data_IF_087568171397
#
_entry.id   IF_087568171397
#
_cell.length_a   1.000
_cell.length_b   1.000
_cell.length_c   1.000
_cell.angle_alpha   90.00
_cell.angle_beta   90.00
_cell.angle_gamma   90.00
#
_symmetry.space_group_name_H-M   'P 1'
#
loop_
_entity.id
_entity.type
_entity.pdbx_description
1 polymer ?
#
# COMPACT_ATOMS: atom_id res chain seq x y z
N UNK A 1 15.41 -20.28 -7.96
CA UNK A 1 15.98 -20.13 -6.91
C UNK A 1 16.44 -18.48 -6.62
N UNK A 2 16.50 -17.89 -7.76
CA UNK A 2 16.68 -16.69 -8.04
C UNK A 2 15.52 -15.66 -7.05
N UNK A 3 14.41 -15.82 -7.51
CA UNK A 3 13.29 -14.90 -7.21
C UNK A 3 13.17 -15.03 -5.62
N UNK A 4 13.54 -16.10 -5.04
CA UNK A 4 13.37 -16.33 -3.72
C UNK A 4 14.34 -15.59 -2.90
N UNK A 5 15.25 -15.49 -3.12
CA UNK A 5 16.81 -14.88 -2.80
C UNK A 5 16.52 -13.41 -3.13
N UNK A 6 15.85 -12.77 -3.75
CA UNK A 6 15.60 -11.67 -4.10
C UNK A 6 14.06 -11.13 -3.13
N UNK A 7 13.39 -12.03 -3.32
CA UNK A 7 12.40 -11.40 -1.99
C UNK A 7 12.76 -11.46 -1.10
N UNK A 8 13.43 -12.72 -0.53
CA UNK A 8 14.35 -12.73 1.07
C UNK A 8 14.77 -11.29 1.35
N UNK A 9 15.86 -11.14 0.53
CA UNK A 9 16.44 -10.02 0.15
C UNK A 9 15.64 -8.72 0.86
N UNK A 10 14.77 -8.75 -0.27
CA UNK A 10 13.46 -7.09 -0.03
C UNK A 10 12.59 -7.30 1.12
N UNK A 11 12.07 -8.02 1.74
CA UNK A 11 11.61 -8.26 2.97
C UNK A 11 12.73 -8.19 3.87
N UNK A 12 13.91 -8.68 4.23
CA UNK A 12 14.70 -8.21 4.92
C UNK A 12 15.14 -7.06 4.84
N UNK A 13 15.88 -6.39 4.05
CA UNK A 13 15.47 -4.83 3.59
C UNK A 13 14.61 -3.78 4.50
N UNK A 14 13.61 -4.29 4.19
CA UNK A 14 12.52 -3.47 4.13
C UNK A 14 12.06 -3.46 5.79
N UNK A 15 12.10 -4.53 6.06
CA UNK A 15 12.18 -4.61 7.88
C UNK A 15 13.19 -4.06 8.68
N UNK A 16 14.18 -4.09 7.75
CA UNK A 16 15.55 -3.40 8.60
C UNK A 16 15.37 -2.16 8.51
N UNK A 17 15.39 -1.29 7.56
CA UNK A 17 14.95 0.10 7.44
C UNK A 17 14.21 0.31 8.37
N UNK A 18 12.63 -0.30 8.06
CA UNK A 18 11.57 -0.11 8.88
C UNK A 18 11.35 -0.03 10.61
N UNK A 19 11.83 -0.93 10.89
CA UNK A 19 12.28 -1.56 12.04
C UNK A 19 12.94 -0.83 13.03
N UNK A 20 14.23 -0.77 12.39
CA UNK A 20 15.17 0.37 12.74
C UNK A 20 15.16 1.90 12.93
N UNK A 21 14.33 2.35 11.89
CA UNK A 21 14.33 3.91 11.99
C UNK A 21 12.94 3.76 13.05
N UNK A 22 11.41 3.13 13.19
CA UNK A 22 10.71 3.10 13.84
C UNK A 22 11.02 2.90 15.59
N UNK A 23 11.81 2.36 15.47
CA UNK A 23 12.57 1.75 17.05
C UNK A 23 13.09 3.14 17.63
N UNK A 24 13.57 3.49 16.52
CA UNK A 24 14.68 4.67 16.87
C UNK A 24 13.72 5.69 17.18
N UNK A 25 12.43 6.32 16.78
CA UNK A 25 11.51 7.40 16.51
C UNK A 25 10.49 7.20 18.28
N UNK A 26 10.26 5.46 18.54
CA UNK A 26 9.42 5.37 19.47
C UNK A 26 10.23 5.65 20.59
N UNK A 27 11.78 5.71 20.49
CA UNK A 27 12.49 5.28 21.96
C UNK A 27 13.09 7.39 21.95
N UNK A 28 12.73 8.03 20.89
CA UNK A 28 12.79 9.22 20.90
C UNK A 28 11.64 9.72 21.46
N UNK A 29 10.61 9.52 21.16
CA UNK A 29 9.32 9.80 21.58
C UNK A 29 9.33 10.15 23.37
N UNK A 30 9.97 9.60 24.02
CA UNK A 30 10.24 9.51 25.24
C UNK A 30 11.04 10.75 25.66
N UNK A 31 11.80 11.47 25.18
CA UNK A 31 12.22 12.78 25.00
C UNK A 31 11.33 13.99 24.36
N UNK A 32 10.56 13.46 24.12
CA UNK A 32 9.56 14.85 23.59
C UNK A 32 9.63 14.79 21.83
N UNK A 33 10.21 13.87 20.96
CA UNK A 33 9.55 13.73 19.47
C UNK A 33 8.65 13.23 19.25
N UNK A 34 7.62 13.90 18.22
CA UNK A 34 6.63 13.48 17.47
C UNK A 34 6.56 13.56 16.12
N UNK A 35 6.14 12.80 15.05
CA UNK A 35 5.53 13.34 13.79
C UNK A 35 3.95 14.32 13.94
N UNK A 36 4.21 14.91 12.81
CA UNK A 36 2.58 15.64 12.53
C UNK A 36 2.29 15.75 11.20
N UNK A 37 1.11 15.29 11.59
CA UNK A 37 0.18 14.89 10.52
C UNK A 37 -0.01 16.31 9.20
N UNK A 38 0.03 17.58 10.27
CA UNK A 38 -0.33 18.66 9.74
C UNK A 38 0.84 19.87 10.11
N UNK A 39 1.82 19.96 8.88
CA UNK A 39 3.09 20.62 8.82
C UNK A 39 2.76 22.41 9.16
N UNK A 40 2.72 23.02 10.07
CA UNK A 40 2.93 24.18 10.23
C UNK A 40 4.50 25.40 9.99
N UNK A 41 4.96 24.24 10.51
CA UNK A 41 6.92 24.95 10.38
C UNK A 41 7.80 23.98 10.04
N UNK A 42 9.08 24.95 9.16
CA UNK A 42 10.06 23.73 9.07
C UNK A 42 10.73 23.43 9.69
N UNK A 43 10.38 23.07 11.16
CA UNK A 43 11.01 21.94 11.99
C UNK A 43 9.96 21.47 12.27
N UNK A 44 8.61 20.99 11.33
CA UNK A 44 7.68 19.91 11.84
C UNK A 44 7.89 18.86 10.68
N UNK A 45 8.33 19.76 9.85
CA UNK A 45 8.70 19.23 8.61
C UNK A 45 9.70 18.61 8.51
N UNK A 46 10.99 18.79 9.01
CA UNK A 46 12.21 18.10 9.21
C UNK A 46 11.58 17.10 10.21
N UNK A 47 10.94 16.77 11.12
CA UNK A 47 10.60 16.06 12.15
C UNK A 47 10.17 14.90 11.55
N UNK A 48 9.61 15.27 10.60
CA UNK A 48 8.66 14.22 9.69
C UNK A 48 9.85 13.04 8.78
N UNK A 49 10.99 13.71 8.37
CA UNK A 49 12.02 13.03 7.74
C UNK A 49 12.56 11.81 7.60
N UNK A 50 12.75 11.52 9.04
CA UNK A 50 12.53 9.99 9.71
C UNK A 50 11.81 9.24 9.33
N UNK A 51 10.68 9.65 9.56
CA UNK A 51 8.74 8.97 9.22
C UNK A 51 9.06 8.74 7.94
N UNK A 52 9.02 9.57 7.17
CA UNK A 52 9.07 9.16 5.42
C UNK A 52 10.47 7.76 5.15
N UNK A 53 11.66 8.03 6.10
CA UNK A 53 12.33 6.73 5.52
C UNK A 53 11.98 5.54 5.95
N UNK A 54 10.83 5.57 7.48
CA UNK A 54 10.35 4.32 7.77
C UNK A 54 9.32 3.69 6.59
N UNK A 55 8.32 5.02 6.10
CA UNK A 55 6.84 4.60 5.40
C UNK A 55 7.61 3.97 4.13
N UNK A 56 8.88 5.15 3.83
CA UNK A 56 9.36 4.28 1.90
C UNK A 56 10.30 3.53 2.13
N UNK A 57 10.63 2.57 3.27
CA UNK A 57 11.19 1.85 3.33
C UNK A 57 11.01 0.44 2.18
N UNK A 58 9.85 -0.19 1.95
CA UNK A 58 9.46 -0.73 0.84
C UNK A 58 10.13 -0.18 -0.75
N UNK A 59 9.92 0.98 -0.91
CA UNK A 59 10.43 1.57 -2.35
C UNK A 59 11.93 1.67 -2.01
N UNK A 60 12.26 1.64 -1.58
CA UNK A 60 14.17 1.91 -0.80
C UNK A 60 14.87 0.74 -0.92
N UNK A 61 13.93 -0.68 -0.28
CA UNK A 61 14.51 -1.93 -0.59
C UNK A 61 14.28 -2.46 -2.11
N UNK A 62 13.04 -2.06 -2.55
CA UNK A 62 12.82 -2.42 -3.81
C UNK A 62 14.18 -2.02 -4.80
N UNK A 63 14.03 -0.79 -4.86
CA UNK A 63 15.56 -0.53 -5.94
C UNK A 63 16.73 -0.76 -5.31
N UNK A 64 17.07 -0.62 -4.38
CA UNK A 64 18.49 -1.37 -3.58
C UNK A 64 18.64 -3.06 -3.93
N UNK A 65 17.46 -3.83 -3.54
CA UNK A 65 17.55 -5.13 -4.08
C UNK A 65 18.03 -5.37 -5.30
N UNK A 66 17.01 -4.81 -6.43
CA UNK A 66 17.29 -4.86 -7.68
C UNK A 66 18.56 -4.20 -8.30
N UNK A 67 19.00 -3.24 -7.69
CA UNK A 67 20.31 -3.13 -8.32
C UNK A 67 21.48 -4.23 -7.68
N UNK A 68 21.56 -4.35 -6.37
CA UNK A 68 22.22 -5.62 -5.78
C UNK A 68 22.35 -7.34 -6.33
N UNK A 69 20.88 -7.54 -7.57
CA UNK A 69 20.74 -8.29 -7.81
C UNK A 69 21.37 -8.98 -9.26
N UNK A 70 21.92 -8.15 -9.71
CA UNK A 70 23.09 -8.02 -11.38
C UNK A 70 21.78 -7.96 -12.21
N UNK A 71 20.49 -7.31 -11.87
CA UNK A 71 19.83 -6.76 -12.57
C UNK A 71 19.68 -5.17 -13.17
N UNK A 72 21.38 -4.30 -12.34
CA UNK A 72 21.42 -3.20 -12.23
C UNK A 72 20.25 -2.06 -13.00
N UNK A 73 19.34 -2.01 -12.49
CA UNK A 73 18.34 -0.78 -13.14
C UNK A 73 18.58 0.48 -12.70
N UNK A 74 18.77 1.11 -13.46
CA UNK A 74 19.06 2.55 -13.61
C UNK A 74 17.63 3.04 -12.46
N UNK A 75 17.99 4.41 -11.85
CA UNK A 75 17.12 4.97 -11.24
C UNK A 75 15.58 5.18 -12.24
N UNK A 76 15.83 5.49 -13.61
CA UNK A 76 14.86 5.97 -14.10
C UNK A 76 14.46 4.63 -14.83
N UNK A 77 14.79 4.11 -14.87
CA UNK A 77 14.13 2.69 -15.96
C UNK A 77 13.29 1.92 -14.76
N UNK A 78 14.00 1.93 -13.07
CA UNK A 78 13.06 1.37 -12.26
C UNK A 78 11.27 2.24 -12.12
N UNK A 79 11.30 3.79 -11.95
CA UNK A 79 10.86 4.76 -11.67
C UNK A 79 9.76 4.23 -13.21
N UNK A 80 10.62 4.52 -14.19
CA UNK A 80 9.61 4.16 -15.60
C UNK A 80 8.82 2.49 -15.68
N UNK A 81 9.19 1.83 -15.11
CA UNK A 81 8.42 0.00 -14.14
C UNK A 81 7.80 0.43 -13.29
N UNK A 82 7.37 1.55 -12.07
CA UNK A 82 7.03 1.76 -11.01
C UNK A 82 5.53 2.82 -12.34
N UNK A 83 5.92 3.22 -12.67
CA UNK A 83 4.56 4.23 -12.40
C UNK A 83 4.21 3.82 -14.69
N UNK A 84 4.18 2.38 -15.04
CA UNK A 84 3.93 2.43 -16.05
C UNK A 84 2.28 2.52 -16.62
N UNK A 85 1.87 3.06 -17.35
CA UNK A 85 0.28 3.76 -17.39
C UNK A 85 0.23 3.11 -17.95
N UNK A 86 -1.23 2.50 -17.93
CA UNK A 86 -2.61 1.62 -18.99
C UNK A 86 -3.03 2.67 -19.88
N UNK A 87 -3.03 2.06 -21.06
CA UNK A 87 -3.72 2.83 -22.13
C UNK A 87 -5.30 2.32 -21.77
N UNK A 88 -5.50 1.18 -21.66
CA UNK A 88 -7.16 1.18 -21.65
C UNK A 88 -7.85 1.56 -20.46
N UNK A 89 -9.00 2.29 -20.49
CA UNK A 89 -9.88 3.34 -19.43
C UNK A 89 -10.57 1.89 -18.34
N UNK A 90 -10.46 0.78 -18.62
CA UNK A 90 -11.23 -0.25 -17.63
C UNK A 90 -10.52 -0.45 -16.54
N UNK A 91 -9.07 -0.67 -16.11
CA UNK A 91 -8.47 -0.77 -15.29
C UNK A 91 -8.50 0.29 -13.74
N UNK A 92 -8.74 1.75 -14.77
CA UNK A 92 -8.65 2.76 -13.82
C UNK A 92 -10.15 2.50 -13.31
N UNK A 93 -11.44 2.45 -14.08
CA UNK A 93 -12.37 2.24 -14.01
C UNK A 93 -12.74 1.50 -12.58
N UNK A 94 -12.06 -0.06 -12.57
CA UNK A 94 -12.00 -0.84 -11.29
C UNK A 94 -10.99 -0.35 -10.23
N UNK A 95 -9.82 0.40 -10.60
CA UNK A 95 -9.69 1.52 -9.28
C UNK A 95 -10.79 1.93 -8.51
N UNK A 96 -11.17 2.79 -9.32
CA UNK A 96 -12.13 4.02 -9.12
C UNK A 96 -13.36 3.25 -7.84
N UNK A 97 -14.75 2.35 -8.78
CA UNK A 97 -15.35 1.48 -8.42
C UNK A 97 -14.39 1.03 -6.98
N UNK A 98 -13.54 0.34 -6.81
CA UNK A 98 -13.00 -0.21 -5.87
C UNK A 98 -13.23 0.87 -4.43
N UNK A 99 -13.00 2.01 -4.60
CA UNK A 99 -12.93 3.49 -3.89
C UNK A 99 -13.94 3.61 -3.58
N UNK A 100 -14.79 3.67 -4.33
CA UNK A 100 -16.47 4.40 -4.23
C UNK A 100 -17.04 3.23 -3.34
N UNK A 101 -17.05 1.97 -3.95
CA UNK A 101 -17.53 0.74 -2.86
C UNK A 101 -16.76 0.91 -1.58
N UNK A 102 -16.20 1.01 -1.64
CA UNK A 102 -15.44 0.88 -0.02
C UNK A 102 -15.99 1.92 0.80
N UNK A 103 -15.82 3.40 0.33
CA UNK A 103 -16.28 4.34 1.34
C UNK A 103 -18.08 4.45 1.70
N UNK A 104 -18.61 4.06 0.10
CA UNK A 104 -19.78 4.32 0.76
C UNK A 104 -20.63 3.32 1.74
N UNK A 105 -19.54 1.49 1.58
CA UNK A 105 -20.17 0.70 2.62
C UNK A 105 -19.73 1.17 4.17
N UNK A 106 -18.87 2.07 4.15
CA UNK A 106 -18.56 2.67 5.55
C UNK A 106 -19.84 3.91 5.64
N UNK A 107 -20.42 4.82 5.00
CA UNK A 107 -20.79 5.56 4.65
C UNK A 107 -22.74 5.32 5.06
N UNK A 108 -22.88 3.92 4.92
CA UNK A 108 -24.20 3.45 5.40
C UNK A 108 -24.10 2.82 6.25
N UNK A 109 -23.00 1.78 6.55
CA UNK A 109 -23.04 1.35 7.97
C UNK A 109 -22.56 2.52 9.06
N UNK A 110 -22.08 3.60 8.85
CA UNK A 110 -22.36 4.34 10.21
C UNK A 110 -23.71 5.48 10.13
N UNK A 111 -24.54 5.06 8.88
CA UNK A 111 -25.40 6.11 8.77
C UNK A 111 -25.90 7.07 8.16
N UNK A 112 -24.38 7.94 7.84
CA UNK A 112 -24.80 9.30 7.26
C UNK A 112 -23.49 9.11 6.44
N UNK A 113 -23.18 10.08 5.55
CA UNK A 113 -21.73 10.68 4.75
C UNK A 113 -21.43 11.73 5.94
N UNK A 114 -20.16 11.73 6.41
CA UNK A 114 -19.23 12.76 7.44
C UNK A 114 -17.88 12.92 6.84
N UNK A 115 -17.87 13.82 6.51
CA UNK A 115 -16.60 14.48 6.26
C UNK A 115 -15.80 15.03 7.88
N UNK A 116 -14.51 14.31 7.43
CA UNK A 116 -13.67 14.61 8.74
C UNK A 116 -12.72 15.88 8.03
N UNK A 117 -12.07 16.19 7.08
CA UNK A 117 -11.90 17.05 5.93
C UNK A 117 -12.57 17.76 5.42
N UNK A 118 -12.71 19.07 4.85
CA UNK A 118 -13.29 19.32 3.18
C UNK A 118 -12.73 18.84 1.97
N UNK A 119 -13.66 18.02 1.28
CA UNK A 119 -13.30 17.62 0.23
C UNK A 119 -12.38 18.46 -0.73
N UNK A 120 -11.76 19.31 -0.47
CA UNK A 120 -10.94 20.05 -0.98
C UNK A 120 -9.60 19.27 -0.65
N UNK A 121 -9.43 18.94 0.48
CA UNK A 121 -8.67 18.04 0.99
C UNK A 121 -8.06 16.91 0.29
N UNK A 122 -9.21 16.01 -0.33
CA UNK A 122 -8.97 15.06 -1.01
C UNK A 122 -7.65 15.19 -2.10
N UNK A 123 -7.93 16.34 -3.08
CA UNK A 123 -7.23 17.10 -4.20
C UNK A 123 -5.91 17.33 -3.20
N UNK A 124 -5.97 18.12 -2.87
CA UNK A 124 -4.39 18.78 -1.69
C UNK A 124 -3.63 17.58 -1.42
N UNK A 125 -3.92 16.30 -1.15
CA UNK A 125 -3.29 15.76 0.00
C UNK A 125 -3.09 14.14 -1.44
N UNK A 126 -3.13 14.44 -2.63
CA UNK A 126 -2.55 13.41 -3.44
C UNK A 126 -1.11 13.40 -3.75
N UNK A 127 -0.18 14.68 -3.80
CA UNK A 127 0.94 14.58 -3.77
C UNK A 127 1.54 14.15 -2.66
N UNK A 128 1.32 14.69 -1.47
CA UNK A 128 1.95 13.70 -0.47
C UNK A 128 1.70 12.52 -0.37
N UNK A 129 0.32 12.17 0.16
CA UNK A 129 0.12 10.26 -0.48
C UNK A 129 0.39 9.78 -1.73
N UNK A 130 0.98 10.43 -2.40
CA UNK A 130 1.47 9.45 -3.65
C UNK A 130 3.15 8.94 -3.33
N UNK A 131 3.92 10.14 -2.68
CA UNK A 131 5.17 9.56 -1.66
C UNK A 131 4.56 9.22 -0.78
N UNK A 132 4.17 9.23 0.44
CA UNK A 132 4.36 8.45 1.43
C UNK A 132 3.52 7.24 1.19
N UNK A 133 2.30 7.31 0.72
CA UNK A 133 1.68 5.94 0.79
C UNK A 133 1.77 5.04 -0.90
N UNK A 134 1.59 5.38 -1.71
CA UNK A 134 1.70 4.57 -2.92
C UNK A 134 2.87 4.69 -3.77
N UNK A 135 4.35 5.15 -3.26
CA UNK A 135 5.28 4.87 -3.28
C UNK A 135 5.83 3.10 -2.59
N UNK A 136 4.80 2.93 -1.25
CA UNK A 136 4.87 1.83 -0.94
C UNK A 136 4.53 0.50 -1.67
N UNK A 137 3.97 0.38 -2.91
CA UNK A 137 3.90 0.18 -3.95
C UNK A 137 5.17 -0.77 -4.72
N UNK A 138 5.60 0.05 -4.87
CA UNK A 138 6.79 0.09 -5.82
C UNK A 138 7.77 -0.95 -5.06
N UNK A 139 7.78 -1.31 -3.98
CA UNK A 139 7.87 -2.89 -3.63
C UNK A 139 7.15 -3.59 -3.18
N UNK A 140 5.72 -3.64 -3.01
CA UNK A 140 5.05 -4.35 -2.80
C UNK A 140 4.27 -5.12 -3.56
N UNK A 141 3.32 -4.53 -4.64
CA UNK A 141 3.24 -4.97 -5.66
C UNK A 141 4.14 -5.04 -6.72
N UNK A 142 5.76 -4.95 -6.87
CA UNK A 142 6.36 -4.98 -7.82
C UNK A 142 7.05 -5.86 -7.41
N UNK A 143 7.46 -6.54 -6.35
CA UNK A 143 8.46 -7.29 -6.20
C UNK A 143 8.21 -8.85 -5.36
N UNK A 144 6.84 -7.69 -4.17
CA UNK A 144 6.39 -9.14 -3.09
C UNK A 144 5.43 -10.05 -3.50
N UNK A 145 4.20 -8.97 -4.23
CA UNK A 145 3.17 -10.09 -3.85
C UNK A 145 2.88 -10.56 -5.57
N UNK A 146 3.67 -10.27 -5.91
CA UNK A 146 3.44 -11.24 -7.73
C UNK A 146 4.25 -12.38 -7.20
N UNK A 147 5.64 -11.76 -7.19
CA UNK A 147 6.38 -13.21 -6.94
C UNK A 147 6.15 -14.30 -5.93
N UNK A 148 5.16 -13.97 -5.25
CA UNK A 148 4.35 -14.90 -4.11
C UNK A 148 3.20 -15.15 -4.82
N UNK A 149 2.52 -14.70 -5.91
CA UNK A 149 1.55 -15.48 -6.42
C UNK A 149 2.06 -16.40 -7.78
N UNK A 150 3.31 -16.11 -8.28
CA UNK A 150 3.68 -16.94 -9.33
C UNK A 150 4.35 -18.53 -8.81
N UNK A 151 4.62 -18.09 -7.45
CA UNK A 151 4.69 -19.85 -6.68
C UNK A 151 3.25 -20.29 -5.60
N UNK A 152 2.75 -19.18 -5.50
CA UNK A 152 1.53 -20.02 -4.33
C UNK A 152 0.27 -19.57 -4.99
N UNK A 153 -0.05 -18.95 -6.16
CA UNK A 153 -1.23 -18.41 -6.35
C UNK A 153 -2.06 -17.42 -5.51
N UNK A 154 -3.32 -16.74 -6.23
CA UNK A 154 -3.40 -15.62 -5.80
C UNK A 154 -3.68 -15.41 -4.48
N UNK A 155 -4.78 -16.24 -4.00
CA UNK A 155 -5.44 -16.55 -2.44
C UNK A 155 -4.39 -16.73 -1.30
N UNK A 156 -3.23 -17.32 -1.95
CA UNK A 156 -1.79 -17.59 -0.60
C UNK A 156 -0.86 -16.07 -0.58
N UNK A 157 -0.96 -15.75 -1.57
CA UNK A 157 -0.37 -14.44 -1.91
C UNK A 157 -0.75 -13.07 -1.22
N UNK A 158 -2.04 -13.34 -1.87
CA UNK A 158 -3.25 -12.11 -0.77
C UNK A 158 -2.72 -12.54 0.71
N UNK A 159 -2.68 -13.32 0.91
CA UNK A 159 -2.70 -13.71 2.68
C UNK A 159 -1.03 -13.56 3.33
N UNK A 160 -0.21 -14.34 2.26
CA UNK A 160 1.08 -13.83 2.98
C UNK A 160 1.62 -12.42 2.88
N UNK A 161 1.16 -11.19 1.89
CA UNK A 161 1.49 -9.89 1.53
C UNK A 161 0.73 -9.40 2.89
N UNK A 162 -0.74 -9.74 2.73
CA UNK A 162 -1.39 -9.00 4.00
C UNK A 162 -0.80 -9.51 5.38
N UNK A 163 -0.29 -10.45 5.43
CA UNK A 163 0.92 -10.43 6.91
C UNK A 163 1.83 -10.04 7.05
N UNK A 164 2.36 -9.99 6.23
CA UNK A 164 3.98 -9.44 5.85
C UNK A 164 3.35 -7.74 5.75
N UNK A 165 2.81 -6.85 5.47
CA UNK A 165 1.81 -5.67 5.42
C UNK A 165 1.87 -5.16 6.53
N UNK A 166 1.30 -6.14 7.55
CA UNK A 166 0.38 -5.80 8.82
C UNK A 166 1.86 -5.90 9.99
N UNK A 167 2.25 -6.74 9.82
CA UNK A 167 3.79 -6.46 10.79
C UNK A 167 4.69 -5.90 9.97
N UNK A 168 4.66 -5.03 9.24
CA UNK A 168 4.96 -4.02 8.51
C UNK A 168 5.12 -2.82 9.47
N UNK A 169 3.55 -2.17 9.49
CA UNK A 169 2.98 -1.54 9.99
C UNK A 169 2.90 -1.54 11.40
N UNK A 170 2.85 -2.62 12.44
CA UNK A 170 3.31 -2.67 13.83
C UNK A 170 4.00 -1.21 14.33
N UNK A 171 4.78 -0.88 14.43
CA UNK A 171 5.48 0.10 14.76
C UNK A 171 4.63 1.62 14.41
N UNK A 172 3.91 1.87 13.52
CA UNK A 172 2.91 2.41 13.00
C UNK A 172 2.07 3.12 14.36
N UNK A 173 2.31 2.20 15.64
CA UNK A 173 0.60 1.94 17.00
C UNK A 173 2.08 2.59 18.29
N UNK A 174 2.84 2.65 17.84
CA UNK A 174 3.69 3.61 18.90
C UNK A 174 4.31 4.34 18.62
N UNK A 175 4.50 4.60 16.94
CA UNK A 175 5.32 6.28 17.08
C UNK A 175 4.37 7.45 17.26
N UNK A 176 5.00 8.34 18.58
CA UNK A 176 4.47 9.49 18.85
C UNK A 176 3.77 10.74 17.79
N UNK A 177 2.49 10.64 18.20
CA UNK A 177 1.95 11.80 17.08
C UNK A 177 1.07 11.10 15.41
N UNK A 178 1.37 9.71 15.13
CA UNK A 178 0.25 9.24 14.32
C UNK A 178 -0.70 9.29 15.08
N UNK A 179 -1.31 9.14 13.97
CA UNK A 179 -3.20 8.66 14.18
C UNK A 179 -3.25 7.14 15.04
N UNK A 180 -2.64 6.32 14.59
CA UNK A 180 -2.30 5.18 14.92
C UNK A 180 -2.24 5.00 16.77
N UNK A 181 -0.87 5.76 16.64
CA UNK A 181 -0.67 5.51 18.34
C UNK A 181 -1.36 6.58 19.30
N UNK A 182 -2.51 7.60 18.47
CA UNK A 182 -3.15 8.40 19.21
C UNK A 182 -4.64 7.42 19.86
N UNK A 183 -5.07 6.14 18.95
CA UNK A 183 -6.32 5.28 18.84
C UNK A 183 -7.20 5.39 18.21
N UNK A 184 -6.87 6.94 17.27
CA UNK A 184 -7.75 7.00 16.35
C UNK A 184 -8.49 5.86 15.42
N UNK A 185 -7.80 4.79 15.06
CA UNK A 185 -7.76 3.80 14.08
C UNK A 185 -7.35 2.43 14.95
N UNK A 186 -8.84 1.95 15.39
CA UNK A 186 -8.18 0.33 15.76
C UNK A 186 -7.41 -0.74 15.22
N UNK A 187 -5.94 -0.90 15.83
CA UNK A 187 -5.33 -2.15 15.19
C UNK A 187 -6.48 -3.82 14.72
N UNK A 188 -7.25 -3.91 15.26
CA UNK A 188 -7.90 -4.70 14.60
C UNK A 188 -8.73 -4.32 13.06
N UNK A 189 -9.44 -3.49 13.30
CA UNK A 189 -10.08 -3.12 12.12
C UNK A 189 -8.74 -2.53 10.73
N UNK A 190 -7.79 -2.00 11.47
CA UNK A 190 -7.05 -2.09 10.48
C UNK A 190 -5.95 -2.96 9.54
N UNK A 191 -6.05 -3.82 10.80
CA UNK A 191 -5.45 -5.26 10.14
C UNK A 191 -6.93 -5.97 9.04
N UNK A 192 -7.68 -5.90 9.56
CA UNK A 192 -9.08 -6.27 8.23
C UNK A 192 -8.66 -5.47 6.83
N UNK A 193 -8.11 -3.97 6.93
CA UNK A 193 -8.22 -3.60 5.96
C UNK A 193 -7.10 -3.82 5.39
N UNK A 194 -6.14 -3.72 5.98
CA UNK A 194 -4.86 -4.09 5.04
C UNK A 194 -4.74 -5.74 4.55
N UNK A 195 -5.20 -6.72 4.72
CA UNK A 195 -5.55 -8.06 4.49
C UNK A 195 -6.73 -7.66 3.53
N UNK A 196 -7.61 -7.23 3.51
CA UNK A 196 -8.77 -6.72 2.14
C UNK A 196 -8.03 -6.08 0.82
N UNK A 197 -6.99 -5.35 1.03
CA UNK A 197 -6.36 -4.21 -0.09
C UNK A 197 -5.51 -4.96 -0.49
N UNK A 198 -4.79 -5.88 -0.24
CA UNK A 198 -3.88 -6.75 -0.49
C UNK A 198 -4.50 -8.06 -1.54
N UNK A 199 -6.07 -8.36 -1.11
CA UNK A 199 -6.95 -9.43 -1.93
C UNK A 199 -6.95 -8.32 -3.31
N UNK A 200 -7.38 -6.78 -3.20
CA UNK A 200 -7.61 -5.83 -4.31
C UNK A 200 -6.47 -6.04 -4.91
N UNK A 201 -4.96 -5.43 -4.39
CA UNK A 201 -3.81 -5.10 -5.33
C UNK A 201 -3.83 -6.68 -5.99
N UNK A 202 -4.05 -7.74 -5.65
CA UNK A 202 -3.73 -9.21 -5.49
C UNK A 202 -4.30 -8.96 -7.49
N UNK A 203 -5.63 -8.53 -6.99
CA UNK A 203 -6.55 -9.24 -8.06
C UNK A 203 -5.69 -8.01 -9.32
N UNK A 204 -5.43 -6.56 -8.69
CA UNK A 204 -4.76 -5.94 -10.23
C UNK A 204 -3.85 -6.48 -10.60
N UNK A 205 -2.78 -6.88 -10.19
CA UNK A 205 -1.97 -7.68 -10.44
C UNK A 205 -2.44 -8.60 -11.60
N UNK A 206 -3.26 -9.73 -10.82
CA UNK A 206 -3.15 -10.63 -12.16
C UNK A 206 -4.57 -10.31 -13.06
N UNK A 207 -4.97 -9.34 -13.27
CA UNK A 207 -5.08 -8.95 -14.31
C UNK A 207 -4.75 -7.95 -15.06
N UNK A 208 -3.61 -7.15 -14.99
CA UNK A 208 -3.17 -6.00 -15.77
C UNK A 208 -1.79 -5.69 -15.95
N UNK A 209 -1.33 -6.90 -15.18
CA UNK A 209 0.08 -7.30 -15.46
C UNK A 209 1.25 -5.92 -15.41
N UNK A 210 1.83 -5.39 -16.62
CA UNK A 210 2.86 -4.74 -16.60
C UNK A 210 2.49 -2.96 -16.01
N UNK A 211 0.88 -2.62 -16.01
CA UNK A 211 0.64 -1.40 -15.43
C UNK A 211 0.08 -1.44 -14.03
N UNK A 212 -0.02 -2.68 -13.41
CA UNK A 212 -0.25 -3.02 -12.61
C UNK A 212 0.14 -2.18 -10.89
N UNK A 213 1.35 -1.71 -10.99
CA UNK A 213 2.46 -1.58 -10.13
C UNK A 213 1.20 -0.02 -10.16
N UNK A 214 1.32 0.86 -11.27
CA UNK A 214 0.96 1.97 -10.85
C UNK A 214 -0.86 1.70 -10.69
N UNK A 215 -1.32 0.95 -11.00
CA UNK A 215 -2.71 0.96 -10.48
C UNK A 215 -2.80 1.29 -9.24
N UNK A 216 -2.26 0.28 -8.47
CA UNK A 216 -1.86 -0.48 -7.07
C UNK A 216 -1.47 1.30 -6.22
N UNK A 217 -0.43 1.41 -7.06
CA UNK A 217 0.12 2.99 -6.84
C UNK A 217 -0.93 4.14 -6.60
N UNK A 218 -1.68 4.33 -7.65
CA UNK A 218 -3.11 4.74 -8.14
C UNK A 218 -3.89 5.00 -7.08
N UNK A 219 -4.46 3.60 -6.46
CA UNK A 219 -5.31 3.35 -5.94
C UNK A 219 -4.96 4.01 -4.24
N UNK A 220 -4.19 3.34 -4.07
CA UNK A 220 -3.43 3.56 -2.24
C UNK A 220 -3.42 4.79 -2.15
N UNK A 221 -2.46 5.70 -2.88
CA UNK A 221 -3.18 7.28 -3.09
C UNK A 221 -4.10 7.68 -2.71
N UNK A 222 -5.37 7.42 -3.70
CA UNK A 222 -6.39 7.59 -3.28
C UNK A 222 -7.35 7.23 -2.41
N UNK A 223 -6.78 6.07 -2.10
CA UNK A 223 -7.37 5.50 -0.61
C UNK A 223 -6.80 6.39 0.32
N UNK A 224 -5.71 6.70 0.68
CA UNK A 224 -5.43 7.51 2.00
C UNK A 224 -5.94 8.92 1.90
N UNK A 225 -5.46 9.31 0.29
CA UNK A 225 -6.73 11.03 0.36
C UNK A 225 -8.05 11.07 0.47
N UNK A 226 -8.63 10.20 0.42
CA UNK A 226 -10.05 9.52 0.62
C UNK A 226 -10.31 9.57 1.97
N UNK A 227 -9.00 8.75 2.61
CA UNK A 227 -8.92 8.06 4.40
C UNK A 227 -9.32 9.67 5.18
N UNK A 228 -8.40 10.53 4.62
CA UNK A 228 -8.10 11.79 5.53
C UNK A 228 -9.72 12.45 5.37
N UNK A 229 -9.94 12.60 4.26
CA UNK A 229 -11.71 13.19 3.93
C UNK A 229 -12.85 12.66 4.70
N UNK A 230 -12.84 11.23 4.82
CA UNK A 230 -13.79 10.33 5.19
C UNK A 230 -13.56 9.08 6.14
N UNK A 231 -12.32 9.50 7.02
CA UNK A 231 -12.06 8.49 7.83
C UNK A 231 -12.82 8.59 9.22
N UNK A 232 -13.53 8.88 9.48
CA UNK A 232 -14.31 9.68 10.79
C UNK A 232 -15.43 8.30 10.21
N UNK A 233 -15.75 8.13 9.10
CA UNK A 233 -16.66 7.05 9.17
C UNK A 233 -16.46 4.82 9.10
N UNK A 234 -15.39 5.34 8.65
CA UNK A 234 -14.42 3.95 8.98
C UNK A 234 -14.32 3.38 10.59
N UNK A 235 -14.54 3.95 11.47
CA UNK A 235 -14.63 3.87 12.48
C UNK A 235 -14.97 2.72 13.30
N UNK A 236 -16.24 1.99 12.45
CA UNK A 236 -17.42 0.88 12.84
C UNK A 236 -17.10 -0.69 12.55
N UNK A 237 -17.15 -1.52 13.84
CA UNK A 237 -17.13 -2.40 12.95
C UNK A 237 -17.91 -3.25 11.74
N UNK A 238 -19.12 -2.63 11.92
CA UNK A 238 -19.92 -3.20 10.96
C UNK A 238 -19.97 -2.38 9.32
N UNK A 239 -19.32 -1.20 10.03
CA UNK A 239 -18.29 -0.90 8.39
C UNK A 239 -16.98 -1.32 7.75
N UNK A 240 -16.13 -1.77 9.20
CA UNK A 240 -15.16 -2.16 8.56
C UNK A 240 -15.46 -4.20 7.76
N UNK A 241 -16.26 -4.51 8.28
CA UNK A 241 -16.79 -6.27 7.66
C UNK A 241 -17.52 -6.05 6.49
N UNK A 242 -18.28 -4.70 6.72
CA UNK A 242 -19.33 -4.77 5.15
C UNK A 242 -18.11 -4.13 4.16
N UNK A 243 -17.33 -3.33 4.46
CA UNK A 243 -16.32 -2.61 3.26
C UNK A 243 -15.46 -3.69 2.71
N UNK A 244 -14.69 -4.25 3.67
CA UNK A 244 -13.49 -4.95 3.48
C UNK A 244 -13.60 -6.25 2.99
N UNK A 245 -15.29 -7.19 3.59
CA UNK A 245 -15.68 -8.10 3.03
C UNK A 245 -16.04 -7.98 1.31
N UNK A 246 -16.55 -6.48 0.89
CA UNK A 246 -17.47 -6.49 -0.35
C UNK A 246 -16.34 -6.13 -1.33
N UNK A 247 -14.75 -5.54 -0.71
CA UNK A 247 -13.50 -5.53 -1.37
C UNK A 247 -12.78 -7.06 -2.07
N UNK A 248 -13.21 -7.80 -0.99
CA UNK A 248 -12.51 -9.32 -0.94
C UNK A 248 -13.61 -10.22 -1.92
N UNK A 249 -14.68 -9.35 -1.95
CA UNK A 249 -15.78 -10.41 -3.34
C UNK A 249 -15.51 -9.90 -4.71
N UNK A 250 -15.39 -8.11 -4.54
CA UNK A 250 -15.35 -7.86 -6.15
C UNK A 250 -14.07 -8.08 -6.88
N UNK A 251 -12.89 -8.76 -5.93
CA UNK A 251 -11.70 -8.70 -6.19
C UNK A 251 -11.45 -10.36 -6.61
N UNK A 252 -11.63 -11.68 -5.87
CA UNK A 252 -11.88 -12.67 -6.65
C UNK A 252 -13.18 -12.93 -7.28
N UNK A 253 -14.51 -12.25 -6.87
CA UNK A 253 -14.75 -12.36 -8.83
C UNK A 253 -14.39 -11.78 -9.81
N UNK A 254 -13.74 -10.94 -9.97
CA UNK A 254 -12.99 -10.36 -10.92
C UNK A 254 -11.95 -11.20 -11.43
N UNK A 255 -11.52 -11.24 -10.20
CA UNK A 255 -10.28 -12.69 -10.85
C UNK A 255 -10.88 -13.86 -11.41
N UNK A 256 -12.00 -14.65 -10.95
CA UNK A 256 -12.78 -15.42 -11.37
C UNK A 256 -13.61 -15.24 -13.06
N UNK A 257 -13.99 -14.15 -13.17
CA UNK A 257 -14.48 -13.77 -14.55
C UNK A 257 -13.41 -13.95 -15.59
N UNK A 258 -12.68 -13.29 -15.29
CA UNK A 258 -10.88 -13.16 -16.08
C UNK A 258 -10.35 -14.51 -16.74
N UNK A 259 -10.71 -15.49 -15.96
CA UNK A 259 -10.39 -16.73 -16.47
C UNK A 259 -8.69 -17.04 -16.52
N UNK A 260 -7.89 -15.66 -16.29
CA UNK A 260 -6.69 -15.74 -16.21
C UNK A 260 -5.96 -16.72 -14.56
N UNK A 261 -5.24 -17.87 -15.39
CA UNK A 261 -4.42 -18.58 -14.26
C UNK A 261 -3.50 -18.13 -14.19
N UNK A 262 -3.02 -17.51 -12.57
CA UNK A 262 -2.01 -16.94 -12.19
C UNK A 262 -0.30 -17.55 -12.53
N UNK A 263 -0.49 -17.90 -13.23
CA UNK A 263 1.03 -18.72 -14.35
C UNK A 263 1.30 -17.82 -15.63
N UNK A 264 -0.12 -17.47 -16.49
CA UNK A 264 0.11 -16.97 -17.68
C UNK A 264 0.15 -15.18 -17.44
N UNK A 265 -0.05 -14.75 -16.58
CA UNK A 265 -0.73 -13.17 -16.50
C UNK A 265 0.91 -12.39 -15.86
N UNK A 266 1.37 -13.03 -15.25
CA UNK A 266 2.97 -12.49 -14.97
C UNK A 266 3.91 -12.91 -15.66
N UNK A 267 4.11 -11.88 -16.75
CA UNK A 267 5.04 -11.27 -17.85
C UNK A 267 6.31 -11.55 -17.13
N UNK A 268 7.39 -12.09 -17.61
CA UNK A 268 8.84 -11.74 -17.06
C UNK A 268 9.48 -10.56 -16.70
N UNK A 269 9.10 -9.70 -16.15
CA UNK A 269 9.64 -8.68 -15.59
C UNK A 269 10.89 -9.37 -14.67
N UNK A 270 11.53 -9.50 -16.00
CA UNK A 270 13.21 -9.48 -15.78
C UNK A 270 13.93 -9.81 -16.89
N UNK A 271 13.47 -10.50 -17.96
CA UNK A 271 14.48 -11.73 -19.25
C UNK A 271 13.81 -10.54 -20.21
N UNK A 272 13.55 -9.74 -20.74
CA UNK A 272 13.25 -9.17 -21.61
C UNK A 272 14.11 -7.90 -22.04
N UNK A 273 15.25 -7.78 -22.37
CA UNK A 273 16.27 -6.76 -23.01
C UNK A 273 17.33 -7.01 -23.00
N UNK A 274 18.10 -8.15 -23.48
CA UNK A 274 19.28 -8.04 -24.27
C UNK A 274 19.69 -7.29 -25.06
#
# INVERSE_FOLDING_TARGET
MEDKKLVSCFVGLTFCIAYGVSGALVVLGRWGYQVYGWVQTPAQWAANLPFALYILSPAIASYGTLRRSGRAVSFPRWLGAVFHVEKKGAPYLFVVAGLVVYFTIHGIAFGQVRLSLPLSAFFLSLPGNLIIGGMEEAGWSYLLQPALCRRWGYLRSCLLTGGIWILWHIPLFFIPGTSHEQGMISFWMFAVQCLSLRFFFGAVIQLWGESAVFLCVLFHTMFNAAFSVFGAMTTTWRGTMGANGAIVLLSAAAVAISGKRSAKAYGKHGEGAG
#
